data_IF_214143277717
#
_entry.id   IF_214143277717
#
_cell.length_a   1.000
_cell.length_b   1.000
_cell.length_c   1.000
_cell.angle_alpha   90.00
_cell.angle_beta   90.00
_cell.angle_gamma   90.00
#
_symmetry.space_group_name_H-M   'P 1'
#
loop_
_entity.id
_entity.type
_entity.pdbx_description
1 polymer ?
#
# COMPACT_ATOMS: atom_id res chain seq x y z
N UNK A 1 56.98 -35.55 5.18
CA UNK A 1 55.31 -34.42 4.33
C UNK A 1 55.46 -33.19 5.05
N UNK A 2 55.93 -31.97 4.33
CA UNK A 2 56.38 -31.18 4.69
C UNK A 2 54.84 -30.12 4.96
N UNK A 3 55.31 -29.34 5.62
CA UNK A 3 54.20 -28.09 6.55
C UNK A 3 53.67 -27.31 5.08
N UNK A 4 54.35 -27.07 4.31
CA UNK A 4 54.46 -26.43 2.90
C UNK A 4 52.63 -27.38 2.32
N UNK A 5 52.86 -28.85 2.67
CA UNK A 5 51.78 -29.22 1.68
C UNK A 5 50.69 -29.72 2.81
N UNK A 6 50.71 -29.10 4.03
CA UNK A 6 49.44 -28.88 4.63
C UNK A 6 48.75 -27.32 4.66
N UNK A 7 49.86 -26.81 4.54
CA UNK A 7 49.42 -25.17 4.24
C UNK A 7 48.36 -24.72 2.73
N UNK A 8 49.47 -25.83 1.94
CA UNK A 8 48.43 -25.98 0.20
C UNK A 8 46.96 -26.23 0.38
N UNK A 9 46.79 -27.65 1.18
CA UNK A 9 45.38 -28.01 1.53
C UNK A 9 44.66 -27.16 2.27
N UNK A 10 44.38 -27.08 3.31
CA UNK A 10 44.19 -25.91 4.04
C UNK A 10 43.46 -24.55 3.13
N UNK A 11 44.45 -24.16 2.44
CA UNK A 11 43.94 -22.87 1.51
C UNK A 11 43.07 -23.20 0.19
N UNK A 12 42.84 -24.88 -0.18
CA UNK A 12 42.12 -25.21 -0.88
C UNK A 12 41.10 -25.66 -0.41
N UNK A 13 40.87 -26.33 0.50
CA UNK A 13 39.88 -26.64 1.15
C UNK A 13 39.09 -25.10 1.74
N UNK A 14 39.64 -24.12 2.06
CA UNK A 14 39.12 -22.97 2.56
C UNK A 14 38.05 -22.26 1.19
N UNK A 15 39.16 -22.70 -0.11
CA UNK A 15 38.77 -21.94 -1.04
C UNK A 15 37.18 -22.72 -1.60
N UNK A 16 37.18 -24.33 -1.47
CA UNK A 16 36.02 -25.11 -1.80
C UNK A 16 34.84 -24.75 -0.66
N UNK A 17 35.32 -24.11 0.00
CA UNK A 17 34.06 -23.71 1.01
C UNK A 17 33.81 -22.82 1.02
N UNK A 18 34.40 -21.38 0.50
CA UNK A 18 33.97 -20.21 0.43
C UNK A 18 32.79 -20.43 -0.97
N UNK A 19 33.29 -21.23 -2.15
CA UNK A 19 32.92 -21.16 -2.85
C UNK A 19 31.16 -21.72 -3.20
N UNK A 20 31.36 -22.59 -2.11
CA UNK A 20 30.06 -23.65 -2.05
C UNK A 20 29.23 -22.70 -1.15
N UNK A 21 29.97 -21.89 -0.28
CA UNK A 21 28.38 -20.60 0.38
C UNK A 21 28.12 -19.74 -0.33
N UNK A 22 28.83 -18.91 -1.55
CA UNK A 22 28.50 -18.08 -2.51
C UNK A 22 27.62 -19.11 -4.13
N UNK A 23 27.83 -20.02 -3.94
CA UNK A 23 26.92 -20.58 -4.55
C UNK A 23 25.59 -21.02 -3.94
N UNK A 24 25.59 -21.03 -2.67
CA UNK A 24 24.37 -21.41 -1.47
C UNK A 24 23.44 -19.99 -1.70
N UNK A 25 24.50 -18.91 -1.39
CA UNK A 25 23.65 -17.65 -1.22
C UNK A 25 22.99 -17.03 -2.57
N UNK A 26 23.46 -17.64 -3.36
CA UNK A 26 23.06 -17.55 -4.95
C UNK A 26 21.66 -18.28 -5.43
N UNK A 27 21.84 -19.57 -4.75
CA UNK A 27 20.79 -20.59 -5.66
C UNK A 27 19.39 -19.85 -4.02
N UNK A 28 19.88 -19.67 -3.15
CA UNK A 28 18.62 -19.19 -1.96
C UNK A 28 17.89 -17.21 -2.37
N UNK A 29 18.82 -16.85 -3.41
CA UNK A 29 18.62 -16.04 -3.86
C UNK A 29 17.30 -15.96 -4.96
N UNK A 30 17.82 -16.72 -6.24
CA UNK A 30 17.53 -17.11 -7.22
C UNK A 30 16.28 -17.80 -6.96
N UNK A 31 16.07 -18.73 -6.11
CA UNK A 31 15.12 -19.93 -5.94
C UNK A 31 13.97 -19.06 -4.72
N UNK A 32 14.64 -17.96 -3.96
CA UNK A 32 13.68 -17.18 -2.63
C UNK A 32 13.12 -16.07 -4.22
N UNK A 33 13.67 -15.30 -4.60
CA UNK A 33 13.14 -14.49 -5.75
C UNK A 33 12.21 -15.34 -7.28
N UNK A 34 12.82 -16.52 -7.11
CA UNK A 34 11.52 -17.32 -8.38
C UNK A 34 10.30 -17.67 -7.41
N UNK A 35 10.23 -18.08 -6.36
CA UNK A 35 9.29 -18.74 -5.82
C UNK A 35 8.00 -16.85 -5.27
N UNK A 36 8.68 -16.31 -5.00
CA UNK A 36 8.36 -14.88 -5.03
C UNK A 36 7.16 -14.64 -6.43
N UNK A 37 7.97 -14.54 -7.51
CA UNK A 37 7.31 -14.35 -8.45
C UNK A 37 6.58 -15.46 -9.14
N UNK A 38 6.74 -16.91 -9.06
CA UNK A 38 5.72 -17.78 -8.96
C UNK A 38 4.21 -18.32 -8.33
N UNK A 39 4.67 -17.35 -6.62
CA UNK A 39 3.19 -17.13 -6.36
C UNK A 39 3.00 -16.05 -6.55
N UNK A 40 3.32 -14.76 -6.97
CA UNK A 40 2.55 -13.74 -7.84
C UNK A 40 1.78 -14.23 -8.86
N UNK A 41 2.69 -14.39 -9.79
CA UNK A 41 1.98 -15.51 -10.80
C UNK A 41 0.92 -16.21 -10.58
N UNK A 42 0.69 -17.27 -9.31
CA UNK A 42 -0.17 -18.13 -9.28
C UNK A 42 -1.16 -17.58 -8.28
N UNK A 43 -1.04 -16.57 -7.95
CA UNK A 43 -1.89 -15.38 -7.37
C UNK A 43 -3.13 -14.49 -8.30
N UNK A 44 -2.03 -14.40 -9.20
CA UNK A 44 -2.97 -13.18 -10.68
C UNK A 44 -3.75 -14.62 -11.47
N UNK A 45 -2.97 -15.41 -11.28
CA UNK A 45 -3.69 -16.75 -12.63
C UNK A 45 -5.16 -17.30 -12.17
N UNK A 46 -4.88 -17.07 -10.52
CA UNK A 46 -6.48 -17.96 -9.53
C UNK A 46 -7.46 -16.94 -9.37
N UNK A 47 -6.76 -15.59 -9.90
CA UNK A 47 -7.99 -14.21 -9.56
C UNK A 47 -8.09 -14.14 -10.70
N UNK A 48 -7.92 -14.02 -12.05
CA UNK A 48 -8.32 -14.22 -13.38
C UNK A 48 -9.26 -15.23 -13.53
N UNK A 49 -8.92 -16.46 -12.89
CA UNK A 49 -9.98 -17.46 -13.21
C UNK A 49 -11.05 -18.09 -12.01
N UNK A 50 -11.14 -16.89 -11.05
CA UNK A 50 -12.23 -16.95 -10.44
C UNK A 50 -12.92 -15.82 -10.62
N UNK A 51 -12.68 -14.86 -11.42
CA UNK A 51 -13.60 -13.62 -11.80
C UNK A 51 -14.29 -13.62 -13.09
N UNK A 52 -14.01 -15.18 -14.05
CA UNK A 52 -14.66 -15.37 -14.73
C UNK A 52 -15.58 -16.27 -14.32
N UNK A 53 -15.92 -16.63 -13.24
CA UNK A 53 -17.09 -17.59 -12.63
C UNK A 53 -17.72 -17.78 -11.27
N UNK A 54 -17.55 -16.04 -10.56
CA UNK A 54 -18.25 -15.85 -9.70
C UNK A 54 -19.83 -15.44 -10.07
N UNK A 55 -20.79 -15.90 -9.59
CA UNK A 55 -22.25 -15.42 -9.54
C UNK A 55 -21.98 -14.21 -8.62
N UNK A 56 -22.47 -12.34 -9.61
CA UNK A 56 -22.44 -11.12 -8.51
C UNK A 56 -23.58 -11.70 -7.30
N UNK A 57 -22.77 -11.84 -6.14
CA UNK A 57 -23.93 -11.34 -5.24
C UNK A 57 -23.73 -9.98 -4.56
N UNK A 58 -25.12 -9.34 -4.84
CA UNK A 58 -25.30 -8.00 -4.48
C UNK A 58 -25.27 -7.78 -3.33
N UNK A 59 -23.82 -7.05 -2.47
CA UNK A 59 -23.81 -6.75 -1.17
C UNK A 59 -24.28 -5.40 -1.73
N UNK A 60 -25.61 -5.18 -1.83
CA UNK A 60 -26.11 -3.46 -2.18
C UNK A 60 -26.70 -3.55 -0.48
N UNK A 61 -26.06 -2.66 0.31
CA UNK A 61 -26.74 -2.26 0.79
C UNK A 61 -26.17 -0.56 1.46
N UNK A 62 -25.21 -0.26 0.80
CA UNK A 62 -25.11 1.38 0.36
C UNK A 62 -25.69 2.29 -0.08
N UNK A 63 -26.27 3.44 0.29
CA UNK A 63 -26.84 4.10 -0.26
C UNK A 63 -25.77 5.31 -0.99
N UNK A 64 -24.80 4.88 -2.18
CA UNK A 64 -23.49 5.38 -2.61
C UNK A 64 -23.02 4.65 -3.42
N UNK A 65 -23.04 4.43 -4.58
CA UNK A 65 -22.30 3.56 -5.48
C UNK A 65 -21.55 4.64 -5.70
N UNK A 66 -20.64 4.23 -6.81
CA UNK A 66 -19.08 4.83 -7.27
C UNK A 66 -19.85 5.93 -8.23
N UNK A 67 -19.41 7.11 -7.24
CA UNK A 67 -19.60 9.18 -8.13
C UNK A 67 -18.92 9.23 -9.01
N UNK A 68 -19.16 10.39 -9.52
CA UNK A 68 -18.85 10.64 -10.80
C UNK A 68 -17.60 11.42 -10.21
N UNK A 69 -16.18 11.49 -10.70
CA UNK A 69 -15.30 12.71 -9.77
C UNK A 69 -15.38 13.97 -10.15
N UNK A 70 -15.44 15.10 -8.66
CA UNK A 70 -15.72 16.03 -8.92
C UNK A 70 -14.60 17.10 -8.23
N UNK A 71 -13.60 17.51 -8.84
CA UNK A 71 -12.78 18.41 -8.65
C UNK A 71 -12.79 19.30 -7.34
N UNK A 72 -14.28 20.22 -7.33
CA UNK A 72 -14.87 20.76 -6.42
C UNK A 72 -15.06 20.15 -5.15
N UNK A 73 -15.27 19.16 -5.12
CA UNK A 73 -15.85 18.20 -3.33
C UNK A 73 -14.79 18.77 -2.71
N UNK A 74 -15.83 18.53 -1.67
CA UNK A 74 -14.98 18.92 0.08
C UNK A 74 -13.82 17.62 0.18
N UNK A 75 -12.69 17.91 0.99
CA UNK A 75 -11.67 17.00 1.18
C UNK A 75 -11.47 16.57 2.36
N UNK A 76 -10.90 15.88 2.45
CA UNK A 76 -10.67 15.67 4.18
C UNK A 76 -9.34 16.23 4.58
N UNK A 77 -9.59 16.19 6.00
CA UNK A 77 -8.50 18.00 6.64
C UNK A 77 -7.22 17.30 6.46
N UNK A 78 -6.39 18.44 5.46
CA UNK A 78 -4.76 18.23 4.94
C UNK A 78 -4.70 17.27 3.79
N UNK A 79 -5.55 16.95 2.97
CA UNK A 79 -5.35 15.91 2.18
C UNK A 79 -5.34 17.30 0.85
N UNK A 80 -4.46 16.80 0.30
CA UNK A 80 -3.65 18.08 -1.09
C UNK A 80 -5.05 18.27 -2.13
N UNK A 81 -5.16 19.49 -1.95
CA UNK A 81 -6.06 20.36 -3.81
C UNK A 81 -5.68 19.64 -5.15
N UNK A 82 -6.35 19.61 -5.70
CA UNK A 82 -6.53 19.37 -7.23
C UNK A 82 -5.01 19.99 -8.05
N UNK A 83 -4.76 21.15 -7.21
CA UNK A 83 -3.79 21.92 -8.35
C UNK A 83 -2.75 21.79 -7.28
N UNK A 84 -2.43 20.53 -6.53
CA UNK A 84 -0.98 20.31 -5.79
C UNK A 84 -0.28 19.37 -7.09
N UNK A 85 1.34 19.41 -6.84
CA UNK A 85 2.06 18.36 -7.52
C UNK A 85 1.72 17.04 -7.13
N UNK A 86 1.22 16.92 -6.41
CA UNK A 86 0.14 15.59 -6.11
C UNK A 86 -1.28 15.32 -5.51
N UNK A 87 -1.72 16.03 -6.88
CA UNK A 87 -3.38 15.87 -6.77
C UNK A 87 -4.05 15.01 -5.74
N UNK A 88 -5.06 14.80 -4.84
CA UNK A 88 -5.91 14.57 -3.61
C UNK A 88 -4.60 13.39 -2.72
N UNK A 89 -3.49 13.39 -2.91
CA UNK A 89 -3.01 13.23 -1.81
C UNK A 89 -2.62 13.27 -0.55
N UNK A 90 -2.57 12.05 0.24
CA UNK A 90 -3.22 12.16 2.34
C UNK A 90 -1.08 12.01 2.43
N UNK A 91 -1.15 13.66 3.40
CA UNK A 91 0.06 13.97 3.52
C UNK A 91 0.14 12.97 4.87
N UNK A 92 1.85 12.36 5.18
CA UNK A 92 1.55 11.93 6.48
C UNK A 92 2.88 11.99 6.91
N UNK A 93 3.11 12.60 8.45
CA UNK A 93 4.40 12.46 9.00
C UNK A 93 4.63 14.07 9.76
N UNK A 94 5.92 14.20 9.74
CA UNK A 94 5.91 15.71 10.19
C UNK A 94 6.16 17.11 9.30
N UNK A 95 5.57 16.53 8.25
CA UNK A 95 5.38 18.02 6.70
C UNK A 95 7.07 18.48 6.66
N UNK A 96 7.56 17.90 7.24
CA UNK A 96 9.22 18.79 6.24
C UNK A 96 9.61 18.66 5.33
N UNK A 97 9.88 19.40 4.57
CA UNK A 97 9.66 20.35 3.09
C UNK A 97 11.21 20.03 2.22
N UNK A 98 12.26 20.33 3.05
CA UNK A 98 13.29 20.08 2.37
C UNK A 98 14.19 18.62 2.49
N UNK A 99 13.05 17.73 2.06
CA UNK A 99 13.43 16.37 2.17
C UNK A 99 12.59 15.98 1.14
N UNK A 100 13.22 14.48 0.37
CA UNK A 100 12.39 13.63 -0.93
C UNK A 100 10.83 13.34 -0.54
N UNK A 101 10.23 13.64 -1.67
CA UNK A 101 9.38 13.80 -1.51
C UNK A 101 9.34 11.87 -1.53
N UNK A 102 8.35 11.30 -0.97
CA UNK A 102 7.76 10.01 -0.95
C UNK A 102 6.51 9.24 -1.61
N UNK A 103 5.87 8.92 -3.02
CA UNK A 103 4.76 8.49 -3.33
C UNK A 103 4.19 7.12 -2.80
N UNK A 104 3.45 6.78 -2.28
CA UNK A 104 2.63 5.40 -2.23
C UNK A 104 1.69 5.33 -2.96
N UNK A 105 1.57 4.56 -4.28
CA UNK A 105 0.10 4.28 -4.62
C UNK A 105 -0.84 3.06 -4.23
N UNK A 106 -1.61 2.98 -3.38
CA UNK A 106 -2.07 1.95 -2.83
C UNK A 106 -3.81 2.04 -3.48
N UNK A 107 -4.19 0.54 -3.36
CA UNK A 107 -5.89 -0.03 -3.19
C UNK A 107 -6.05 -0.85 -2.04
N UNK A 108 -7.42 -0.34 -0.92
CA UNK A 108 -7.29 -1.01 0.38
C UNK A 108 -7.77 -2.21 -0.54
N UNK A 109 -8.63 -2.64 -1.47
CA UNK A 109 -8.49 -3.98 -2.12
C UNK A 109 -7.61 -5.19 -2.54
N UNK A 110 -6.01 -4.07 -3.17
CA UNK A 110 -5.07 -4.92 -3.80
C UNK A 110 -4.39 -5.63 -2.65
N UNK A 111 -3.91 -6.99 -3.02
CA UNK A 111 -3.62 -8.19 -2.18
C UNK A 111 -2.22 -7.97 -1.42
N UNK A 112 -1.27 -7.22 -2.90
CA UNK A 112 0.10 -6.61 -2.78
C UNK A 112 0.19 -5.54 -2.10
N UNK A 113 -0.67 -4.83 -2.25
CA UNK A 113 -0.95 -3.89 -0.71
C UNK A 113 -0.65 -3.98 0.20
N UNK A 114 -1.52 -5.22 0.67
CA UNK A 114 -1.50 -5.76 1.95
C UNK A 114 -0.08 -6.59 2.68
N UNK A 115 0.42 -7.04 1.39
CA UNK A 115 1.55 -7.28 1.44
C UNK A 115 2.51 -6.56 1.70
N UNK A 116 2.67 -5.39 1.20
CA UNK A 116 3.66 -4.60 0.94
C UNK A 116 3.50 -3.88 2.58
N UNK A 117 2.42 -3.47 3.13
CA UNK A 117 2.20 -2.92 4.74
C UNK A 117 2.56 -3.91 5.30
N UNK A 118 2.58 -5.50 5.39
CA UNK A 118 2.81 -6.30 6.41
C UNK A 118 4.60 -6.71 6.24
N UNK A 119 5.04 -6.20 5.39
CA UNK A 119 6.38 -5.95 4.80
C UNK A 119 7.11 -4.96 5.29
N UNK A 120 6.87 -3.63 5.12
CA UNK A 120 7.14 -2.62 5.52
C UNK A 120 6.43 -1.17 5.32
N UNK A 121 5.45 -1.46 5.97
CA UNK A 121 4.28 -0.34 6.11
C UNK A 121 4.51 0.65 7.38
N UNK A 122 5.18 -0.46 8.45
CA UNK A 122 5.54 0.22 9.38
C UNK A 122 7.17 1.54 9.40
N UNK A 123 8.25 0.99 8.47
CA UNK A 123 9.26 1.52 8.19
C UNK A 123 9.11 2.66 7.23
N UNK A 124 8.25 2.69 6.22
CA UNK A 124 7.76 3.87 5.43
C UNK A 124 6.72 4.59 6.22
N UNK A 125 6.09 4.53 7.25
CA UNK A 125 5.73 5.30 8.36
C UNK A 125 6.58 6.08 9.17
N UNK A 126 7.52 5.15 9.51
CA UNK A 126 9.10 5.99 10.05
C UNK A 126 9.10 6.77 9.67
N UNK A 127 9.72 7.14 8.49
CA UNK A 127 10.74 7.80 7.85
C UNK A 127 9.70 9.08 7.38
N UNK A 128 8.27 9.26 6.78
CA UNK A 128 7.87 10.37 7.22
C UNK A 128 7.55 10.96 8.65
N UNK A 129 7.75 10.24 9.89
CA UNK A 129 7.22 10.30 11.32
C UNK A 129 8.50 10.96 11.70
N UNK A 130 10.18 10.67 11.00
CA UNK A 130 11.17 10.83 11.41
C UNK A 130 11.23 12.39 10.52
N UNK A 131 10.96 13.12 9.71
CA UNK A 131 11.22 13.55 8.61
C UNK A 131 12.06 13.64 7.45
N UNK A 132 12.32 12.30 7.13
CA UNK A 132 13.11 11.97 6.26
C UNK A 132 12.71 12.01 5.09
N UNK A 133 11.62 11.93 4.90
CA UNK A 133 10.59 12.15 3.61
C UNK A 133 9.37 13.01 3.90
N UNK A 134 8.77 13.90 2.88
CA UNK A 134 7.38 13.90 3.02
C UNK A 134 6.99 12.93 2.15
N UNK A 135 6.28 11.96 3.21
CA UNK A 135 5.37 10.40 2.92
C UNK A 135 3.84 11.46 2.29
N UNK A 136 3.79 11.17 0.90
CA UNK A 136 2.06 11.24 0.60
C UNK A 136 1.20 10.26 0.36
N UNK A 137 0.63 9.13 1.08
CA UNK A 137 -0.17 8.18 0.09
C UNK A 137 -1.14 8.43 -1.17
N UNK A 138 -1.08 7.64 -2.03
CA UNK A 138 -1.94 7.75 -3.10
C UNK A 138 -2.92 6.79 -2.72
N UNK A 139 -4.06 7.11 -2.73
CA UNK A 139 -4.96 5.96 -2.66
C UNK A 139 -5.61 6.02 -4.05
N UNK A 140 -5.96 4.82 -4.26
CA UNK A 140 -7.02 4.65 -6.06
C UNK A 140 -8.00 3.56 -5.34
N UNK A 141 -9.01 3.43 -6.10
CA UNK A 141 -9.85 2.26 -6.33
C UNK A 141 -10.21 1.75 -7.37
N UNK A 142 -8.86 1.62 -8.24
CA UNK A 142 -9.03 0.77 -9.88
C UNK A 142 -9.95 -0.59 -9.69
N UNK A 143 -9.78 -1.17 -8.26
CA UNK A 143 -9.73 -2.71 -8.46
C UNK A 143 -11.74 -3.11 -8.55
N UNK A 144 -11.98 -1.92 -8.11
CA UNK A 144 -13.58 -2.04 -7.72
C UNK A 144 -13.91 -2.42 -9.53
N UNK A 145 -13.52 -1.58 -10.21
CA UNK A 145 -13.56 -1.50 -11.95
C UNK A 145 -14.08 -3.60 -12.50
N UNK A 146 -12.85 -3.70 -12.01
CA UNK A 146 -12.42 -4.82 -12.80
C UNK A 146 -12.98 -6.10 -11.61
N UNK A 147 -13.14 -6.02 -10.41
CA UNK A 147 -13.82 -6.55 -9.58
C UNK A 147 -15.78 -6.53 -9.66
N UNK A 148 -15.91 -5.34 -10.05
CA UNK A 148 -17.64 -5.23 -9.90
C UNK A 148 -18.43 -5.03 -8.89
N UNK A 149 -17.44 -4.41 -7.67
CA UNK A 149 -17.82 -3.52 -7.02
C UNK A 149 -17.44 -2.30 -6.78
N UNK A 150 -17.65 -1.81 -5.47
CA UNK A 150 -17.36 -0.09 -5.09
C UNK A 150 -16.55 -0.26 -3.77
N UNK A 151 -15.88 -1.54 -3.39
CA UNK A 151 -15.25 -1.47 -1.66
C UNK A 151 -14.29 -0.85 -1.66
N UNK A 152 -13.66 -0.49 -2.25
CA UNK A 152 -12.14 0.50 -2.49
C UNK A 152 -12.67 1.57 -2.46
N UNK A 153 -13.56 2.41 -3.64
CA UNK A 153 -14.15 3.66 -2.69
C UNK A 153 -14.95 4.22 -1.39
N UNK A 154 -15.39 2.87 -1.00
CA UNK A 154 -16.33 3.05 -0.07
C UNK A 154 -14.99 3.09 1.18
N UNK A 155 -14.02 2.39 1.26
CA UNK A 155 -13.16 2.18 2.27
C UNK A 155 -12.13 3.56 2.47
N UNK A 156 -12.23 4.33 1.12
CA UNK A 156 -11.39 5.09 1.00
C UNK A 156 -12.29 6.80 1.42
N UNK A 157 -13.46 6.71 1.36
CA UNK A 157 -14.41 7.20 1.72
C UNK A 157 -14.47 7.70 3.30
N UNK A 158 -14.54 6.35 3.85
CA UNK A 158 -14.40 6.36 5.39
C UNK A 158 -12.93 6.45 6.00
N UNK A 159 -12.12 6.24 4.97
CA UNK A 159 -10.45 6.77 5.62
C UNK A 159 -10.33 8.03 5.63
N UNK A 160 -11.42 9.00 4.38
CA UNK A 160 -11.49 10.17 4.58
C UNK A 160 -12.11 10.85 5.65
N UNK A 161 -12.90 9.98 6.07
CA UNK A 161 -13.63 10.72 7.70
C UNK A 161 -12.78 10.07 8.67
N UNK A 162 -11.81 9.16 8.94
CA UNK A 162 -10.80 8.84 9.75
C UNK A 162 -9.86 9.94 9.62
N UNK A 163 -9.47 10.44 8.69
CA UNK A 163 -8.70 11.60 8.41
C UNK A 163 -9.20 12.90 9.27
N UNK A 164 -10.41 13.05 9.32
CA UNK A 164 -10.71 14.22 9.59
C UNK A 164 -11.24 13.96 11.73
N UNK A 165 -10.94 12.70 12.14
CA UNK A 165 -11.22 12.40 13.27
C UNK A 165 -9.75 12.76 13.87
N UNK A 166 -8.62 12.66 12.84
CA UNK A 166 -7.04 12.62 13.17
C UNK A 166 -6.27 11.44 13.26
N UNK A 167 -6.85 9.94 12.83
CA UNK A 167 -6.63 8.37 12.50
C UNK A 167 -6.03 8.08 11.19
N UNK A 168 -5.14 9.10 10.22
CA UNK A 168 -4.80 8.82 9.36
C UNK A 168 -4.02 7.63 8.81
N UNK A 169 -3.09 7.37 10.07
CA UNK A 169 -2.03 6.14 9.85
C UNK A 169 -3.10 4.67 10.75
N UNK A 170 -3.49 5.01 11.82
CA UNK A 170 -4.60 3.71 12.26
C UNK A 170 -5.86 3.41 11.69
N UNK A 171 -6.36 4.17 10.87
CA UNK A 171 -7.44 3.63 10.22
C UNK A 171 -7.03 3.06 9.29
N UNK A 172 -6.10 3.74 8.18
CA UNK A 172 -5.29 2.43 6.79
C UNK A 172 -4.61 1.77 7.30
N UNK A 173 -4.25 1.69 8.09
CA UNK A 173 -3.39 0.23 8.92
C UNK A 173 -4.52 -0.83 9.64
N UNK A 174 -5.34 -0.24 10.20
CA UNK A 174 -6.54 -1.32 10.47
C UNK A 174 -7.49 -1.67 9.39
N UNK A 175 -7.54 -1.22 8.16
CA UNK A 175 -8.26 -1.54 7.33
C UNK A 175 -7.31 -2.74 6.26
N UNK A 176 -5.91 -2.27 6.34
CA UNK A 176 -5.08 -3.31 5.37
C UNK A 176 -4.91 -4.39 6.62
N UNK A 177 -5.11 -4.60 7.84
CA UNK A 177 -4.78 -5.58 8.85
C UNK A 177 -6.18 -6.87 8.49
N UNK A 178 -7.05 -5.81 8.42
CA UNK A 178 -8.30 -6.89 8.50
C UNK A 178 -8.64 -6.99 6.75
N UNK A 179 -7.96 -6.92 5.84
CA UNK A 179 -7.86 -7.36 4.16
C UNK A 179 -8.63 -9.03 4.28
N UNK A 180 -9.97 -8.40 3.17
CA UNK A 180 -9.97 -10.32 2.86
C UNK A 180 -8.77 -11.12 2.31
N UNK A 181 -8.75 -12.18 2.57
CA UNK A 181 -7.65 -13.18 2.11
C UNK A 181 -8.08 -13.33 0.62
N UNK A 182 -9.38 -13.35 0.28
CA UNK A 182 -9.77 -13.36 -0.88
C UNK A 182 -9.97 -12.13 -1.82
N UNK A 183 -9.72 -11.91 -2.55
CA UNK A 183 -9.70 -10.63 -3.72
C UNK A 183 -10.69 -10.38 -3.86
N UNK A 184 -11.85 -9.18 -4.01
CA UNK A 184 -12.99 -8.82 -4.09
C UNK A 184 -14.27 -9.49 -3.22
N UNK A 185 -13.99 -10.10 -2.29
CA UNK A 185 -15.09 -9.71 -1.33
C UNK A 185 -15.42 -8.50 -0.45
N UNK A 186 -13.99 -7.52 -0.68
CA UNK A 186 -13.87 -5.95 -0.22
C UNK A 186 -15.03 -5.82 1.39
N UNK A 187 -15.03 -4.79 1.56
CA UNK A 187 -15.75 -4.67 3.12
C UNK A 187 -16.72 -4.37 3.32
N UNK A 188 -17.96 -4.44 4.33
CA UNK A 188 -19.10 -3.78 4.58
C UNK A 188 -19.31 -2.68 5.62
N UNK A 189 -20.11 -2.23 4.99
CA UNK A 189 -20.14 -1.03 5.54
C UNK A 189 -20.23 -1.31 7.43
N UNK A 190 -20.51 -2.35 8.18
CA UNK A 190 -20.36 -2.41 9.40
C UNK A 190 -18.88 -2.63 9.74
N UNK A 191 -18.04 -3.08 9.17
CA UNK A 191 -16.77 -3.72 9.01
C UNK A 191 -16.07 -2.46 8.74
N UNK A 192 -16.50 -1.50 8.31
CA UNK A 192 -15.94 0.02 7.89
C UNK A 192 -16.17 0.85 9.06
N UNK A 193 -17.28 0.94 9.70
CA UNK A 193 -17.68 1.60 10.57
C UNK A 193 -17.00 0.88 12.48
N UNK A 194 -16.86 -0.30 12.22
CA UNK A 194 -16.25 -1.57 13.23
C UNK A 194 -14.85 -0.83 13.19
N UNK A 195 -14.16 -0.44 11.69
CA UNK A 195 -12.73 -0.26 12.03
C UNK A 195 -12.26 1.59 12.86
N UNK A 196 -13.14 2.09 12.66
CA UNK A 196 -13.13 3.78 13.11
C UNK A 196 -13.09 3.37 14.66
N UNK A 197 -13.59 2.71 15.52
CA UNK A 197 -13.49 2.07 17.10
C UNK A 197 -12.28 1.63 16.84
N UNK A 198 -11.78 0.52 16.32
CA UNK A 198 -10.56 -0.41 16.18
C UNK A 198 -9.45 0.71 15.88
N UNK A 199 -9.32 1.61 15.29
CA UNK A 199 -8.58 3.06 15.30
C UNK A 199 -8.50 4.07 16.31
N UNK A 200 -8.84 3.21 17.61
CA UNK A 200 -9.62 4.38 18.32
C UNK A 200 -9.78 5.73 18.02
N UNK A 201 -10.82 6.15 17.34
CA UNK A 201 -12.09 6.82 17.16
C UNK A 201 -12.56 6.27 18.54
N UNK A 202 -13.29 7.76 19.29
CA UNK A 202 -13.89 7.38 20.53
C UNK A 202 -15.39 8.42 20.29
N UNK A 203 -16.22 8.15 21.45
CA UNK A 203 -16.63 9.29 21.78
C UNK A 203 -18.10 9.80 20.99
N UNK A 204 -18.00 11.44 20.85
CA UNK A 204 -18.34 12.42 20.12
C UNK A 204 -17.72 11.91 18.44
N UNK A 205 -16.84 11.59 18.60
CA UNK A 205 -15.60 11.79 17.44
C UNK A 205 -16.27 10.45 16.61
N UNK A 206 -16.43 9.32 16.94
CA UNK A 206 -16.69 7.98 16.29
C UNK A 206 -18.50 8.49 15.95
N UNK A 207 -19.37 8.97 17.13
CA UNK A 207 -20.60 9.23 16.38
C UNK A 207 -20.37 10.62 15.16
N UNK A 208 -19.31 11.02 14.72
CA UNK A 208 -19.39 11.99 13.89
C UNK A 208 -18.65 11.40 12.52
N UNK A 209 -17.39 10.38 13.16
CA UNK A 209 -17.12 9.09 11.48
C UNK A 209 -18.33 8.62 11.24
N UNK A 210 -19.09 7.82 12.47
CA UNK A 210 -19.76 7.02 11.53
C UNK A 210 -20.99 7.78 10.80
N UNK A 211 -21.45 8.51 11.22
CA UNK A 211 -22.31 9.75 10.29
C UNK A 211 -21.51 9.97 9.16
N UNK A 212 -20.21 10.32 8.62
CA UNK A 212 -19.88 10.41 7.84
C UNK A 212 -19.61 9.46 6.54
N UNK A 213 -19.47 8.33 7.62
CA UNK A 213 -19.09 6.80 6.37
C UNK A 213 -20.65 6.71 5.89
N UNK A 214 -21.70 6.78 6.80
CA UNK A 214 -22.94 6.79 6.28
C UNK A 214 -23.65 7.48 5.14
N UNK A 215 -23.00 8.93 5.27
CA UNK A 215 -23.44 9.73 4.88
C UNK A 215 -22.71 9.59 3.19
N UNK A 216 -21.88 8.69 3.35
CA UNK A 216 -20.60 9.07 1.97
C UNK A 216 -19.56 10.04 1.48
N UNK A 217 -19.91 11.32 3.01
CA UNK A 217 -19.18 12.56 2.35
C UNK A 217 -18.06 12.81 1.38
N UNK A 218 -17.25 11.28 1.73
CA UNK A 218 -15.56 11.48 0.58
C UNK A 218 -16.13 10.49 -0.62
N UNK A 219 -16.77 10.09 -0.81
CA UNK A 219 -16.58 9.50 -2.32
C UNK A 219 -16.36 10.24 -3.60
N UNK A 220 -16.96 11.29 -3.34
CA UNK A 220 -16.39 12.21 -4.25
C UNK A 220 -14.66 12.35 -4.57
N UNK A 221 -14.11 12.55 -3.38
CA UNK A 221 -12.95 12.47 -3.31
C UNK A 221 -12.15 11.38 -3.62
N UNK A 222 -12.70 10.07 -3.00
CA UNK A 222 -12.56 8.88 -3.52
C UNK A 222 -12.42 8.52 -5.41
N UNK A 223 -13.30 9.20 -5.44
CA UNK A 223 -13.71 9.11 -7.47
C UNK A 223 -12.02 10.21 -7.78
N UNK A 224 -11.97 11.22 -6.97
CA UNK A 224 -11.03 11.85 -7.67
C UNK A 224 -9.58 11.17 -7.59
N UNK A 225 -9.56 10.58 -6.41
CA UNK A 225 -8.12 9.70 -6.37
C UNK A 225 -8.13 8.82 -7.58
N UNK A 226 -8.82 8.04 -7.66
CA UNK A 226 -9.05 6.98 -9.04
C UNK A 226 -8.66 7.60 -9.93
N UNK A 227 -9.39 8.90 -10.26
CA UNK A 227 -9.41 9.50 -11.83
C UNK A 227 -7.57 9.83 -11.98
N UNK A 228 -7.50 10.20 -11.21
CA UNK A 228 -5.82 10.62 -10.81
C UNK A 228 -5.19 9.50 -11.37
N UNK A 229 -5.30 8.15 -10.49
CA UNK A 229 -4.72 7.12 -10.98
C UNK A 229 -4.69 6.51 -12.08
N UNK A 230 -5.96 6.48 -12.99
CA UNK A 230 -6.22 6.08 -13.86
C UNK A 230 -5.98 6.92 -15.08
N UNK A 231 -5.34 8.03 -14.80
CA UNK A 231 -5.03 9.00 -16.17
C UNK A 231 -3.14 9.25 -15.50
N UNK A 232 -2.74 8.71 -14.81
CA UNK A 232 -1.09 8.67 -14.34
C UNK A 232 -0.44 7.99 -15.25
N UNK A 233 -0.89 6.69 -15.78
CA UNK A 233 -0.11 5.98 -16.65
C UNK A 233 0.61 4.62 -15.47
N UNK A 234 0.07 4.65 -14.19
CA UNK A 234 0.57 3.87 -13.54
C UNK A 234 -0.14 2.08 -13.32
N UNK A 235 0.68 1.24 -13.71
CA UNK A 235 0.45 -0.13 -14.10
C UNK A 235 -0.41 -0.67 -12.98
N UNK A 236 -0.34 -0.35 -11.96
CA UNK A 236 -0.88 -1.06 -11.03
C UNK A 236 -0.53 -0.56 -9.40
N UNK A 237 -0.82 -1.45 -8.21
CA UNK A 237 -0.12 -1.28 -7.36
C UNK A 237 0.03 -2.32 -6.43
N UNK A 238 1.18 -2.41 -5.15
CA UNK A 238 1.49 -0.95 -4.70
C UNK A 238 2.39 -0.51 -5.78
N UNK A 239 2.84 0.84 -5.85
CA UNK A 239 3.71 1.54 -6.45
C UNK A 239 4.15 2.88 -6.03
N UNK A 240 5.47 2.55 -5.80
CA UNK A 240 6.44 3.62 -4.91
C UNK A 240 6.90 4.81 -5.92
N UNK A 241 7.17 6.25 -5.88
CA UNK A 241 7.91 7.44 -6.37
C UNK A 241 8.63 7.92 -5.69
N UNK A 242 10.14 7.92 -5.39
CA UNK A 242 10.81 9.25 -4.54
C UNK A 242 11.41 10.27 -5.68
N UNK A 243 11.00 11.43 -5.23
CA UNK A 243 11.38 12.88 -6.03
C UNK A 243 10.95 12.41 -7.62
N UNK A 244 9.58 11.83 -7.90
CA UNK A 244 8.71 11.36 -8.87
C UNK A 244 9.50 9.83 -9.69
N UNK A 245 10.49 9.44 -8.98
CA UNK A 245 11.22 8.65 -10.21
C UNK A 245 10.30 7.33 -9.46
N UNK A 246 10.39 6.21 -10.60
CA UNK A 246 9.74 4.62 -9.95
C UNK A 246 10.77 4.06 -8.77
N UNK A 247 10.41 3.78 -7.76
CA UNK A 247 10.96 2.61 -6.80
C UNK A 247 10.36 1.43 -7.12
N UNK A 248 12.08 0.79 -7.35
CA UNK A 248 11.30 -0.39 -7.46
C UNK A 248 10.60 -1.39 -6.27
N UNK A 249 9.52 -2.76 -6.38
CA UNK A 249 8.44 -2.96 -5.14
C UNK A 249 9.39 -3.55 -4.26
N UNK A 250 10.20 -4.23 -4.74
CA UNK A 250 11.39 -4.82 -3.87
C UNK A 250 11.80 -4.10 -2.94
N UNK A 251 12.65 -3.08 -3.30
CA UNK A 251 12.68 -1.98 -2.93
C UNK A 251 12.31 -1.27 -1.59
N UNK A 252 10.65 -0.98 -1.91
CA UNK A 252 9.45 -0.10 -1.38
C UNK A 252 9.81 -1.22 -0.25
N UNK A 253 9.47 -2.78 -0.22
CA UNK A 253 9.37 -3.76 0.60
C UNK A 253 10.56 -3.84 1.59
N UNK A 254 11.60 -3.80 1.54
CA UNK A 254 12.74 -4.07 2.15
C UNK A 254 13.08 -2.41 3.11
N UNK A 255 12.82 -2.46 4.22
CA UNK A 255 12.97 -1.55 5.23
C UNK A 255 14.45 -0.71 5.02
N UNK A 256 15.23 -1.53 5.15
CA UNK A 256 16.70 -1.25 4.76
C UNK A 256 17.57 -0.50 3.47
N UNK A 257 17.10 -1.57 2.47
CA UNK A 257 16.78 -0.84 1.45
C UNK A 257 16.10 0.29 0.85
N UNK A 258 15.01 0.66 1.30
CA UNK A 258 14.66 1.85 1.20
C UNK A 258 14.70 3.28 1.62
N UNK A 259 15.21 2.59 3.02
CA UNK A 259 16.19 4.17 3.99
C UNK A 259 17.27 4.29 3.27
N UNK A 260 18.00 3.64 2.79
CA UNK A 260 19.09 3.72 1.94
C UNK A 260 19.19 4.52 0.95
N UNK A 261 17.87 4.43 0.28
CA UNK A 261 17.85 4.87 -1.32
C UNK A 261 17.32 6.60 -0.95
N UNK A 262 16.45 6.54 0.63
CA UNK A 262 15.90 7.99 1.25
C UNK A 262 17.44 8.60 1.54
N UNK A 263 18.40 8.35 2.00
CA UNK A 263 19.30 9.20 2.66
C UNK A 263 20.29 9.04 1.47
N UNK A 264 20.39 8.54 -0.11
CA UNK A 264 21.03 9.10 -1.29
C UNK A 264 20.46 10.21 -1.91
N UNK A 265 19.29 10.29 -1.81
CA UNK A 265 18.26 12.12 -2.20
C UNK A 265 18.03 12.83 -0.92
N UNK A 266 18.98 12.88 -0.12
CA UNK A 266 18.74 13.91 1.20
C UNK A 266 19.87 14.71 0.94
#
# INVERSE_FOLDING_TARGET
MGEKGRRERAAQARGEAQASEKRRERIVRIVGGATVVAVMAAIIGVAVYASSNSPSTDASGLTGGIVEPDPSAALPAGVLSADSPTPFGVPYGTGSTDVPVLEVWEDFQCPACGALELANGAGIEKLGEEGKVQLIYRPTAFLDANLGNDSSHRALAAWGCAIDAGKVKEFRNTVFANQPVEEGIGYTEEQLLSFGSQSGITDTALTTFSQCVTDGTYLAWAANTNQEFLTSQIGGTPSGFLNGEPVETAVLADPIALAELVASKS
#
